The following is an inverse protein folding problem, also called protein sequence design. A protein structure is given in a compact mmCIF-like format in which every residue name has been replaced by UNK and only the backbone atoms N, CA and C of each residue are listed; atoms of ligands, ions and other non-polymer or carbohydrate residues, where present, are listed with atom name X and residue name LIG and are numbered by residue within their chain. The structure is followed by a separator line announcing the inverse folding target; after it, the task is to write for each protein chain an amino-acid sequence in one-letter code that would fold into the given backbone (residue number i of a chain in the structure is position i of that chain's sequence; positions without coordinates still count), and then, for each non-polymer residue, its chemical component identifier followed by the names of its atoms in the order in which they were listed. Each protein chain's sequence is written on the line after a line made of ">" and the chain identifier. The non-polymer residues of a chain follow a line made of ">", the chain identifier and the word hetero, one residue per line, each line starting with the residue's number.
data_IF_476295597031
#
_entry.id   IF_476295597031
#
_cell.length_a   1.000
_cell.length_b   1.000
_cell.length_c   1.000
_cell.angle_alpha   90.00
_cell.angle_beta   90.00
_cell.angle_gamma   90.00
#
_symmetry.space_group_name_H-M   'P 1'
#
loop_
_entity.id
_entity.type
_entity.pdbx_description
1 polymer ?
#
# COMPACT_ATOMS: atom_id res chain seq x y z
N UNK A 1 -1.98 -0.30 20.59
CA UNK A 1 -0.50 -0.55 20.81
C UNK A 1 -0.32 -2.16 20.53
N UNK A 2 -0.69 -2.91 20.99
CA UNK A 2 -0.54 -4.53 21.11
C UNK A 2 -1.12 -4.70 19.65
N UNK A 3 -1.89 -4.37 18.51
CA UNK A 3 -2.04 -5.18 17.33
C UNK A 3 -1.09 -4.44 16.54
N UNK A 4 -0.08 -3.27 16.59
CA UNK A 4 0.60 -2.73 15.58
C UNK A 4 2.30 -3.55 16.49
N UNK A 5 2.22 -3.61 17.63
CA UNK A 5 3.55 -4.62 17.89
C UNK A 5 3.28 -5.76 16.85
N UNK A 6 2.18 -6.39 17.51
CA UNK A 6 2.13 -8.18 16.54
C UNK A 6 1.97 -7.78 15.36
N UNK A 7 1.94 -6.21 14.31
CA UNK A 7 2.21 -6.43 12.87
C UNK A 7 1.19 -6.49 12.22
N UNK A 8 -0.12 -6.40 13.10
CA UNK A 8 -1.52 -6.94 12.77
C UNK A 8 -1.63 -5.73 11.57
N UNK A 9 -2.48 -5.83 10.47
CA UNK A 9 -3.40 -4.86 10.02
C UNK A 9 -4.36 -4.77 10.92
N UNK A 10 -4.91 -3.57 10.76
CA UNK A 10 -5.93 -2.64 11.91
C UNK A 10 -7.16 -1.94 11.24
N UNK A 11 -8.61 -2.92 11.66
CA UNK A 11 -9.70 -2.20 11.34
C UNK A 11 -10.25 -0.82 12.25
N UNK A 12 -10.51 0.05 11.92
CA UNK A 12 -11.06 0.91 12.80
C UNK A 12 -12.33 0.99 12.99
N UNK A 13 -13.40 0.27 13.62
CA UNK A 13 -14.71 0.46 13.86
C UNK A 13 -15.44 1.04 14.90
N UNK A 14 -16.16 2.53 14.51
CA UNK A 14 -17.15 2.89 14.99
C UNK A 14 -17.45 3.86 13.95
N UNK A 15 -18.64 4.66 14.73
CA UNK A 15 -19.72 5.55 14.00
C UNK A 15 -18.95 7.08 13.25
N UNK A 16 -19.70 7.74 12.33
CA UNK A 16 -19.13 8.98 11.54
C UNK A 16 -19.28 9.81 12.85
N UNK A 17 -17.94 10.43 12.68
CA UNK A 17 -17.53 11.77 13.63
C UNK A 17 -16.36 11.02 15.24
N UNK A 18 -16.15 9.66 15.03
CA UNK A 18 -15.77 8.78 16.31
C UNK A 18 -13.63 9.13 16.21
N UNK A 19 -13.55 10.49 15.24
CA UNK A 19 -12.08 10.40 15.12
C UNK A 19 -10.98 9.27 14.39
N UNK A 20 -11.41 8.07 14.18
CA UNK A 20 -10.86 7.01 13.26
C UNK A 20 -9.77 7.51 12.51
N UNK A 21 -10.17 8.58 10.90
CA UNK A 21 -9.32 9.25 11.01
C UNK A 21 -7.73 9.74 11.66
N UNK A 22 -8.36 10.37 12.25
CA UNK A 22 -7.42 11.02 12.80
C UNK A 22 -6.54 10.26 14.15
N UNK A 23 -7.02 9.09 14.50
CA UNK A 23 -6.04 7.86 15.32
C UNK A 23 -5.33 7.23 14.15
N UNK A 24 -5.69 7.25 13.25
CA UNK A 24 -4.86 6.31 11.58
C UNK A 24 -3.37 7.81 11.90
N UNK A 25 -3.82 8.73 11.53
CA UNK A 25 -2.93 9.66 11.11
C UNK A 25 -1.52 10.28 12.39
N UNK A 26 -2.56 9.79 13.38
CA UNK A 26 -1.51 9.94 14.61
C UNK A 26 -0.70 8.56 14.56
N UNK A 27 -0.90 7.28 13.86
CA UNK A 27 0.15 6.41 14.26
C UNK A 27 1.49 6.85 13.75
N UNK A 28 1.76 7.74 12.57
CA UNK A 28 2.56 7.88 11.76
C UNK A 28 3.85 8.32 12.93
N UNK A 29 3.47 9.41 14.21
CA UNK A 29 4.68 9.43 14.99
C UNK A 29 4.91 8.13 15.44
N UNK A 30 4.55 6.97 15.36
CA UNK A 30 5.27 5.49 15.48
C UNK A 30 6.74 5.24 14.88
N UNK A 31 6.72 5.69 13.56
CA UNK A 31 7.80 5.33 12.73
C UNK A 31 8.96 6.11 13.13
N UNK A 32 10.03 5.91 12.68
CA UNK A 32 10.81 6.54 12.59
C UNK A 32 11.14 7.73 11.98
N UNK A 33 11.78 8.64 12.19
CA UNK A 33 11.82 10.11 11.97
C UNK A 33 11.96 10.14 10.73
N UNK A 34 13.13 9.86 10.46
CA UNK A 34 13.86 9.37 8.62
C UNK A 34 13.76 8.16 8.32
N UNK A 35 13.70 7.96 7.53
CA UNK A 35 14.23 6.78 6.47
C UNK A 35 14.72 6.44 5.53
N UNK A 36 16.00 5.91 5.37
CA UNK A 36 16.41 5.61 3.91
C UNK A 36 16.13 4.94 2.80
N UNK A 37 15.95 5.10 1.49
CA UNK A 37 15.52 5.17 0.14
C UNK A 37 16.77 5.25 -0.84
N UNK A 38 16.29 4.21 -1.77
CA UNK A 38 17.11 4.44 -2.98
C UNK A 38 16.69 5.90 -3.92
N UNK A 39 17.25 6.66 -4.15
CA UNK A 39 17.21 8.14 -4.57
C UNK A 39 17.03 7.75 -5.93
N UNK A 40 15.56 7.96 -6.30
CA UNK A 40 14.51 7.97 -7.52
C UNK A 40 13.68 6.68 -7.57
N UNK A 41 13.48 6.02 -6.29
CA UNK A 41 12.93 4.92 -6.36
C UNK A 41 11.12 5.85 -6.69
N UNK A 42 10.40 4.65 -7.11
CA UNK A 42 8.87 5.21 -7.02
C UNK A 42 8.09 4.67 -5.63
N UNK A 43 9.03 3.79 -5.28
CA UNK A 43 8.25 2.62 -4.16
C UNK A 43 9.26 2.42 -2.74
N UNK A 44 10.14 3.52 -2.52
CA UNK A 44 10.13 3.49 -1.15
C UNK A 44 11.32 2.43 -0.76
N UNK A 45 12.28 2.13 -1.76
CA UNK A 45 12.86 1.24 -1.80
C UNK A 45 14.32 1.15 -1.11
N UNK A 46 14.53 -0.12 0.31
CA UNK A 46 15.74 0.07 0.97
C UNK A 46 16.39 -0.30 0.07
N UNK A 47 17.63 0.55 0.22
CA UNK A 47 19.13 0.57 0.14
C UNK A 47 19.69 -0.37 0.19
N UNK A 48 19.16 -1.66 1.27
CA UNK A 48 19.86 -2.71 2.33
C UNK A 48 19.00 -4.26 1.37
N UNK A 49 17.63 -3.70 0.94
CA UNK A 49 16.48 -4.86 0.15
C UNK A 49 15.74 -4.38 -0.74
N UNK A 50 16.16 -3.77 -2.13
CA UNK A 50 15.79 -3.15 -2.89
C UNK A 50 14.49 -4.53 -3.18
N UNK A 51 13.47 -3.98 -3.89
CA UNK A 51 12.12 -4.53 -4.38
C UNK A 51 11.69 -4.61 -6.08
N UNK A 52 11.58 -2.97 -6.10
CA UNK A 52 11.78 -2.93 -7.65
C UNK A 52 13.45 -3.45 -8.57
N UNK A 53 12.82 -3.41 -9.87
CA UNK A 53 13.85 -3.69 -10.84
C UNK A 53 14.87 -2.12 -10.89
N UNK A 54 14.59 -1.09 -11.16
CA UNK A 54 15.52 0.35 -10.92
C UNK A 54 16.08 0.40 -9.81
N UNK A 55 15.80 0.01 -8.32
CA UNK A 55 16.63 -0.22 -7.32
C UNK A 55 17.71 -1.56 -7.53
N UNK A 56 17.08 -2.29 -7.69
CA UNK A 56 18.56 -3.39 -7.93
C UNK A 56 19.22 -3.50 -9.00
N UNK A 57 19.15 -2.43 -10.13
CA UNK A 57 19.79 -2.61 -11.36
C UNK A 57 20.97 -1.21 -11.09
N UNK A 58 20.43 -0.43 -10.09
CA UNK A 58 20.87 0.71 -9.69
C UNK A 58 21.71 0.52 -8.27
N UNK A 59 21.25 -0.83 -7.54
CA UNK A 59 22.76 -1.00 -6.78
C UNK A 59 23.47 -1.80 -7.24
N UNK A 60 23.30 -3.03 -8.25
CA UNK A 60 24.47 -3.76 -9.20
C UNK A 60 25.29 -3.03 -9.85
N UNK A 61 24.89 -1.80 -10.21
CA UNK A 61 25.90 -0.95 -11.28
C UNK A 61 27.09 -0.33 -10.19
N UNK A 62 26.37 0.37 -9.06
CA UNK A 62 26.97 1.43 -8.41
C UNK A 62 27.47 1.17 -7.04
N UNK A 63 26.96 -0.49 -6.44
CA UNK A 63 27.21 -1.55 -5.15
C UNK A 63 27.05 0.49 -3.74
N UNK A 64 28.28 0.22 -3.15
CA UNK A 64 28.35 1.15 -2.18
C UNK A 64 27.84 2.40 -2.17
N UNK A 65 28.42 3.19 -3.54
CA UNK A 65 28.16 4.64 -4.02
C UNK A 65 26.39 4.12 -4.64
N UNK A 66 25.61 3.79 -4.49
CA UNK A 66 24.27 3.57 -4.67
C UNK A 66 23.84 5.08 -3.98
N UNK A 67 23.10 6.27 -4.57
CA UNK A 67 22.60 7.32 -4.11
C UNK A 67 21.62 7.07 -3.76
N UNK A 68 21.42 7.87 -1.76
CA UNK A 68 20.46 7.67 -1.00
C UNK A 68 19.84 8.74 -1.10
N UNK A 69 18.37 8.55 -0.62
CA UNK A 69 17.76 10.02 -0.02
C UNK A 69 17.05 9.84 1.22
N UNK A 70 16.79 10.17 1.93
CA UNK A 70 16.42 10.11 3.13
C UNK A 70 14.52 10.91 3.17
N UNK A 71 13.68 10.05 3.97
CA UNK A 71 12.21 10.61 3.73
C UNK A 71 11.92 10.54 5.00
N UNK A 72 10.96 11.88 5.42
CA UNK A 72 10.51 12.14 6.55
C UNK A 72 9.28 11.32 6.70
N UNK A 73 8.96 10.79 7.85
CA UNK A 73 7.85 10.05 8.36
C UNK A 73 6.67 10.67 8.59
N UNK A 74 6.28 12.08 7.80
CA UNK A 74 5.15 12.45 7.73
C UNK A 74 4.82 12.22 5.89
N UNK A 75 6.10 11.65 5.08
CA UNK A 75 5.66 11.49 4.12
C UNK A 75 5.55 9.83 3.64
N UNK A 76 5.42 9.27 4.67
CA UNK A 76 5.30 7.58 4.91
C UNK A 76 3.55 7.41 4.98
N UNK A 77 2.98 8.24 5.08
CA UNK A 77 1.46 8.18 5.31
C UNK A 77 0.85 8.12 3.57
N UNK A 78 -0.01 7.47 3.24
CA UNK A 78 -1.20 7.37 2.11
C UNK A 78 -2.78 6.98 2.91
N UNK A 79 -3.51 7.65 2.56
CA UNK A 79 -4.64 8.18 2.53
C UNK A 79 -5.28 7.74 1.26
N UNK A 80 -6.62 6.35 0.91
CA UNK A 80 -7.91 7.19 0.41
C UNK A 80 -9.33 6.60 0.95
N UNK A 81 -9.66 7.51 0.27
CA UNK A 81 -11.54 6.65 0.66
C UNK A 81 -11.59 5.73 -0.73
N UNK A 82 -12.04 4.49 0.23
CA UNK A 82 -12.87 3.97 -0.60
C UNK A 82 -14.11 4.32 -1.37
N UNK A 83 -14.84 4.71 -2.56
CA UNK A 83 -15.15 5.05 -3.19
C UNK A 83 -15.63 3.67 -4.41
N UNK A 84 -17.39 3.45 -5.11
CA UNK A 84 -17.40 3.20 -5.97
C UNK A 84 -16.49 3.04 -7.07
N UNK A 85 -15.74 4.40 -7.70
CA UNK A 85 -15.24 4.70 -8.58
C UNK A 85 -13.91 4.45 -8.38
N UNK A 86 -13.35 3.66 -7.27
CA UNK A 86 -11.81 3.28 -7.34
C UNK A 86 -11.56 2.34 -8.07
N UNK A 87 -10.52 2.59 -8.75
CA UNK A 87 -10.00 1.40 -9.74
C UNK A 87 -8.44 0.50 -9.13
N UNK A 88 -8.89 -0.63 -9.67
CA UNK A 88 -7.67 -1.63 -9.01
C UNK A 88 -6.41 -1.25 -9.50
N UNK A 89 -6.09 -0.36 -10.81
CA UNK A 89 -5.00 0.38 -11.08
C UNK A 89 -4.26 1.47 -10.29
N UNK A 90 -5.72 2.01 -9.87
CA UNK A 90 -5.12 3.15 -9.24
C UNK A 90 -4.46 2.63 -7.90
N UNK A 91 -4.85 1.53 -7.35
CA UNK A 91 -4.58 1.22 -6.11
C UNK A 91 -3.08 0.27 -6.30
N UNK A 92 -3.19 -0.77 -7.14
CA UNK A 92 -2.37 -1.67 -7.22
C UNK A 92 -1.02 -1.21 -8.45
N UNK A 93 -1.91 0.06 -9.87
CA UNK A 93 -0.98 -0.36 -10.94
C UNK A 93 -1.37 -0.75 -12.20
N UNK A 94 -0.65 -0.39 -13.05
CA UNK A 94 -1.22 -1.04 -14.65
C UNK A 94 0.69 -0.76 -15.38
N UNK A 95 0.57 -1.24 -16.53
CA UNK A 95 1.41 -0.63 -17.54
C UNK A 95 1.00 0.30 -18.11
N UNK A 96 2.27 1.41 -18.28
CA UNK A 96 2.29 2.73 -18.52
C UNK A 96 2.78 2.39 -20.11
N UNK A 97 1.87 2.91 -20.94
CA UNK A 97 2.36 2.72 -22.47
C UNK A 97 3.02 3.93 -23.13
N UNK A 98 3.25 5.32 -22.16
CA UNK A 98 3.99 6.48 -22.50
C UNK A 98 4.82 6.04 -21.58
N UNK A 99 5.28 5.72 -20.87
CA UNK A 99 6.82 4.89 -20.55
C UNK A 99 7.28 3.69 -21.66
N UNK A 100 6.69 2.60 -21.67
CA UNK A 100 6.91 2.27 -22.48
C UNK A 100 7.19 2.25 -24.09
N UNK A 101 6.73 3.28 -24.86
CA UNK A 101 7.28 4.62 -25.98
C UNK A 101 8.41 5.03 -25.83
N UNK A 102 8.42 6.06 -24.81
CA UNK A 102 9.61 6.89 -24.47
C UNK A 102 11.01 6.43 -24.00
N UNK A 103 10.54 5.08 -23.39
CA UNK A 103 12.27 4.43 -23.04
C UNK A 103 12.32 3.18 -24.30
N UNK A 104 11.86 2.47 -25.24
CA UNK A 104 11.21 2.31 -26.17
C UNK A 104 11.95 0.08 -25.46
N UNK A 105 10.95 0.23 -24.62
CA UNK A 105 10.75 -1.16 -23.83
C UNK A 105 9.78 -1.68 -24.13
N UNK A 106 9.75 -3.06 -24.49
CA UNK A 106 8.21 -4.22 -24.69
C UNK A 106 7.77 -3.81 -23.29
N UNK A 107 6.17 -4.04 -23.08
CA UNK A 107 5.20 -4.14 -22.00
C UNK A 107 5.89 -4.92 -21.53
N UNK A 108 6.40 -6.32 -21.68
CA UNK A 108 7.22 -7.47 -20.53
C UNK A 108 8.72 -6.56 -19.42
N UNK A 109 8.88 -5.08 -19.78
CA UNK A 109 9.79 -5.25 -18.80
C UNK A 109 9.22 -4.25 -17.50
N UNK A 110 9.75 -4.29 -16.65
CA UNK A 110 9.30 -3.78 -14.83
C UNK A 110 8.89 -2.35 -15.36
N UNK A 111 10.38 -1.92 -15.93
CA UNK A 111 10.45 -0.03 -16.06
C UNK A 111 9.28 0.16 -16.42
N UNK A 112 8.08 -0.22 -17.09
CA UNK A 112 6.71 0.47 -18.01
C UNK A 112 6.39 0.16 -17.17
N UNK A 113 6.05 -0.02 -15.69
CA UNK A 113 5.08 -0.24 -15.24
C UNK A 113 4.74 1.57 -14.04
N UNK A 114 3.69 1.53 -14.08
CA UNK A 114 2.98 2.82 -13.23
C UNK A 114 2.81 2.00 -11.81
N UNK A 115 3.36 2.34 -10.77
CA UNK A 115 3.07 1.70 -9.52
C UNK A 115 1.64 2.57 -8.97
N UNK A 116 0.71 1.86 -8.87
CA UNK A 116 -0.47 2.98 -8.11
C UNK A 116 -0.42 2.71 -6.47
N UNK A 117 -0.97 3.49 -5.59
CA UNK A 117 -0.75 4.00 -4.37
C UNK A 117 -0.30 2.97 -3.15
N UNK A 118 -0.76 1.65 -3.61
CA UNK A 118 0.10 0.69 -2.55
C UNK A 118 1.51 0.22 -2.80
N UNK A 119 1.83 -0.25 -3.96
CA UNK A 119 3.36 -0.64 -4.08
C UNK A 119 4.33 0.75 -3.54
N UNK A 120 3.68 2.23 -4.04
CA UNK A 120 3.96 3.38 -3.41
C UNK A 120 4.02 3.76 -1.79
N UNK A 121 3.83 2.75 -1.38
CA UNK A 121 2.99 2.70 0.30
C UNK A 121 4.24 2.09 0.86
N UNK A 122 4.73 1.16 0.08
CA UNK A 122 6.05 0.61 0.86
C UNK A 122 6.77 1.31 1.70
N UNK A 123 7.13 0.36 2.88
CA UNK A 123 7.27 0.94 4.41
C UNK A 123 6.98 1.88 4.79
N UNK A 124 5.53 1.86 4.64
CA UNK A 124 4.67 3.03 5.01
C UNK A 124 3.15 2.39 5.51
N UNK A 125 2.63 3.30 5.92
CA UNK A 125 0.74 3.47 6.80
C UNK A 125 0.25 3.77 5.18
N UNK A 126 -0.69 2.58 5.26
CA UNK A 126 -1.94 2.85 4.03
C UNK A 126 -3.06 2.67 4.80
N UNK A 127 -3.74 4.05 4.64
CA UNK A 127 -5.32 4.22 5.23
C UNK A 127 -6.13 3.68 4.42
N UNK A 128 -7.29 3.22 4.45
CA UNK A 128 -7.97 2.75 3.63
C UNK A 128 -9.58 3.25 4.06
N UNK A 129 -10.04 4.29 3.80
CA UNK A 129 -11.01 4.71 4.32
C UNK A 129 -12.68 4.12 3.70
N UNK A 130 -13.76 4.00 4.99
CA UNK A 130 -14.90 3.62 4.40
C UNK A 130 -15.17 2.05 3.49
N UNK A 131 -14.40 1.04 3.87
CA UNK A 131 -14.03 0.22 3.22
C UNK A 131 -14.95 -0.37 2.97
N UNK A 132 -15.89 -0.71 3.52
CA UNK A 132 -17.23 -1.25 2.78
C UNK A 132 -17.92 -0.96 1.86
N UNK A 133 -17.75 0.28 1.24
CA UNK A 133 -18.03 1.28 -0.38
C UNK A 133 -16.93 0.99 -1.22
N UNK A 134 -16.09 0.15 -1.23
CA UNK A 134 -15.22 -0.74 -2.12
C UNK A 134 -15.83 -1.77 -2.58
N UNK A 135 -15.48 -1.92 -4.18
CA UNK A 135 -16.23 -2.81 -4.82
C UNK A 135 -15.57 -4.69 -4.23
N UNK A 136 -16.60 -5.27 -4.55
CA UNK A 136 -15.70 -6.45 -3.73
C UNK A 136 -14.83 -7.24 -4.44
N UNK A 137 -14.83 -6.92 -5.56
CA UNK A 137 -13.96 -7.85 -6.66
C UNK A 137 -12.38 -6.88 -5.89
N UNK A 138 -12.46 -5.59 -5.52
CA UNK A 138 -11.12 -4.88 -5.87
C UNK A 138 -10.60 -5.35 -4.01
N UNK A 139 -11.38 -5.83 -2.74
CA UNK A 139 -11.42 -6.16 -1.69
C UNK A 139 -11.04 -7.42 -1.84
N UNK A 140 -10.84 -8.29 -3.29
CA UNK A 140 -10.62 -9.66 -2.80
C UNK A 140 -8.89 -9.51 -3.27
N UNK A 141 -9.04 -8.31 -4.26
CA UNK A 141 -7.41 -8.06 -4.46
C UNK A 141 -6.56 -7.74 -3.76
N UNK A 142 -7.07 -6.68 -2.31
CA UNK A 142 -6.52 -6.31 -1.28
C UNK A 142 -6.39 -7.75 -0.24
N UNK A 143 -7.14 -8.45 -0.01
CA UNK A 143 -6.91 -9.71 0.50
C UNK A 143 -5.81 -10.99 -0.13
N UNK A 144 -5.75 -10.93 -1.01
CA UNK A 144 -4.72 -11.38 -1.88
C UNK A 144 -3.23 -10.77 -1.66
N UNK A 145 -3.20 -9.61 -1.40
CA UNK A 145 -2.14 -8.56 -0.93
C UNK A 145 -2.07 -8.64 0.38
N UNK A 146 -2.87 -8.33 1.32
CA UNK A 146 -3.08 -8.77 2.90
C UNK A 146 -2.67 -10.52 2.87
N UNK A 147 -3.17 -11.15 1.98
CA UNK A 147 -2.42 -12.88 2.87
C UNK A 147 -1.00 -12.93 2.47
N UNK A 148 -1.06 -13.14 0.65
CA UNK A 148 0.62 -13.41 0.54
C UNK A 148 1.48 -11.95 0.59
N UNK A 149 1.29 -11.19 1.20
CA UNK A 149 2.64 -10.06 1.64
C UNK A 149 3.12 -9.38 0.29
N UNK A 150 2.51 -9.74 -0.84
CA UNK A 150 2.92 -9.52 -2.00
C UNK A 150 1.89 -8.49 -3.20
N UNK A 151 2.80 -8.20 -3.88
CA UNK A 151 1.40 -7.26 -5.14
C UNK A 151 2.17 -8.25 -6.43
N UNK A 152 0.46 -8.35 -7.25
CA UNK A 152 0.99 -8.63 -8.43
C UNK A 152 0.28 -7.91 -9.52
N UNK A 153 1.04 -7.13 -9.98
CA UNK A 153 0.38 -6.57 -11.26
C UNK A 153 0.13 -6.85 -12.22
N UNK A 154 -1.38 -6.76 -13.15
CA UNK A 154 -1.83 -7.11 -14.34
C UNK A 154 -0.88 -7.59 -15.19
N UNK A 155 -0.92 -8.45 -16.03
CA UNK A 155 0.24 -8.61 -17.14
C UNK A 155 1.74 -9.31 -16.59
N UNK A 156 1.90 -8.94 -15.29
CA UNK A 156 2.93 -9.57 -15.21
C UNK A 156 3.11 -10.30 -13.81
N UNK A 157 4.08 -11.55 -14.47
CA UNK A 157 4.55 -12.33 -12.93
C UNK A 157 5.31 -12.08 -11.91
N UNK A 158 5.23 -10.34 -11.68
CA UNK A 158 5.72 -9.91 -11.21
C UNK A 158 5.45 -10.12 -9.68
N UNK A 159 6.05 -10.49 -8.45
CA UNK A 159 5.81 -10.56 -7.12
C UNK A 159 6.12 -9.43 -6.74
N UNK A 160 6.04 -8.85 -5.91
CA UNK A 160 6.37 -7.52 -5.20
C UNK A 160 6.47 -8.09 -3.44
N UNK A 161 7.28 -8.65 -2.69
CA UNK A 161 7.25 -8.15 -0.96
C UNK A 161 6.76 -6.65 -0.47
N UNK A 162 5.36 -6.59 0.28
CA UNK A 162 5.79 -4.91 0.58
C UNK A 162 5.54 -4.94 1.50
N UNK A 163 6.40 -4.75 2.42
CA UNK A 163 6.23 -3.94 4.37
C UNK A 163 4.67 -3.03 3.83
N UNK A 164 3.68 -3.18 4.46
CA UNK A 164 2.95 -1.64 4.76
C UNK A 164 1.93 -1.93 5.92
N UNK A 165 1.64 -1.38 6.59
CA UNK A 165 0.83 -1.39 7.62
C UNK A 165 -0.69 -0.71 7.32
N UNK A 166 -1.31 -1.50 6.91
CA UNK A 166 -2.56 -1.18 6.53
C UNK A 166 -3.62 -1.03 7.47
N UNK A 167 -4.09 0.25 7.87
CA UNK A 167 -5.73 0.74 8.41
C UNK A 167 -6.38 0.61 7.47
N UNK A 168 -7.68 -0.05 7.93
CA UNK A 168 -8.74 0.09 7.35
C UNK A 168 -9.99 0.80 8.48
N UNK A 169 -10.61 1.68 7.96
CA UNK A 169 -12.12 2.40 8.49
C UNK A 169 -13.35 2.09 7.97
N UNK A 170 -14.45 1.66 8.98
CA UNK A 170 -15.33 1.04 8.34
C UNK A 170 -16.98 1.74 9.55
N UNK A 171 -17.65 1.99 9.28
CA UNK A 171 -19.00 2.45 10.18
C UNK A 171 -19.82 0.79 10.22
N UNK A 172 -19.97 0.62 10.89
CA UNK A 172 -20.85 -0.52 11.62
C UNK A 172 -22.50 -0.66 10.75
N UNK A 173 -23.13 0.61 10.42
CA UNK A 173 -24.03 1.21 9.90
C UNK A 173 -23.87 0.78 8.45
N UNK A 174 -23.04 1.21 8.06
CA UNK A 174 -22.79 0.95 6.90
C UNK A 174 -22.43 -0.29 6.34
N UNK A 175 -22.48 -1.40 7.05
CA UNK A 175 -22.47 -2.97 6.40
C UNK A 175 -23.80 -3.95 6.31
N UNK A 176 -24.90 -2.84 7.00
CA UNK A 176 -26.38 -3.36 6.37
C UNK A 176 -26.75 -2.21 5.30
N UNK A 177 -26.61 -1.26 5.10
CA UNK A 177 -26.73 -0.39 3.84
C UNK A 177 -25.84 -0.30 2.45
N UNK A 178 -24.55 0.10 2.79
CA UNK A 178 -24.18 0.44 1.72
C UNK A 178 -23.08 -0.93 0.60
N UNK A 179 -23.01 -1.97 1.86
CA UNK A 179 -22.06 -3.04 1.08
C UNK A 179 -21.45 -3.40 2.36
N UNK A 180 -20.69 -4.40 1.99
CA UNK A 180 -20.26 -5.57 3.19
C UNK A 180 -18.69 -6.01 3.42
N UNK A 181 -17.86 -6.15 3.90
CA UNK A 181 -16.84 -6.41 4.47
C UNK A 181 -16.62 -7.78 3.83
N UNK A 182 -15.99 -8.03 2.32
CA UNK A 182 -15.97 -9.95 2.24
C UNK A 182 -15.30 -10.79 2.93
N UNK A 183 -15.96 -11.51 3.17
CA UNK A 183 -15.79 -12.32 4.79
C UNK A 183 -13.96 -12.75 4.88
N UNK A 184 -13.64 -13.40 3.98
CA UNK A 184 -11.65 -13.44 3.63
C UNK A 184 -11.00 -12.49 3.67
N UNK A 185 -11.55 -11.48 3.76
CA UNK A 185 -10.70 -9.83 3.94
C UNK A 185 -10.96 -9.88 5.38
N UNK A 186 -12.10 -9.51 6.01
CA UNK A 186 -12.48 -9.78 7.20
C UNK A 186 -11.61 -10.32 8.41
N UNK A 187 -11.83 -11.35 7.51
CA UNK A 187 -10.40 -12.57 8.51
C UNK A 187 -8.92 -12.54 8.65
N UNK A 188 -9.05 -11.77 7.37
CA UNK A 188 -7.22 -11.20 7.58
C UNK A 188 -6.86 -9.99 7.98
N UNK A 189 -7.51 -9.10 8.59
CA UNK A 189 -7.43 -7.92 8.97
C UNK A 189 -7.22 -8.58 10.97
N UNK A 190 -6.15 -8.45 10.88
CA UNK A 190 -6.21 -9.20 12.55
C UNK A 190 -6.14 -8.69 13.90
N UNK A 191 -7.05 -7.67 13.71
CA UNK A 191 -7.12 -6.21 14.55
C UNK A 191 -8.59 -5.29 13.80
N UNK A 192 -9.44 -6.08 14.80
CA UNK A 192 -10.42 -4.72 15.14
C UNK A 192 -10.79 -4.07 16.53
N UNK A 193 -10.65 -3.00 16.29
CA UNK A 193 -10.81 -2.03 17.23
C UNK A 193 -12.30 -1.25 17.48
N UNK A 194 -13.05 -0.95 18.05
CA UNK A 194 -13.98 -0.03 18.34
C UNK A 194 -13.56 1.17 19.09
N UNK A 195 -14.07 1.92 18.47
CA UNK A 195 -13.89 3.59 18.59
C UNK A 195 -14.60 4.25 19.08
#
# INVERSE_FOLDING_TARGET
>A
KRAILAGHHINLLGLRGQAKTKIARSMVDLLDEYMPVVKGSEINDSPFAPISKFAKDLLADKGHDTPIAWIHRSQRFYEKLATPDVNISDLIGDIDPIKAATLKLPYSDERVLHYGMIPRAHRSIFVLNELPDLQARIQVSLFNILQEGDVQIRGFQLRMPLDIQFVFTANPEDYTNRGSIVTPLKDRIGSQIFT
#
